data_IF_207890673723
#
_entry.id   IF_207890673723
#
_cell.length_a   1.000
_cell.length_b   1.000
_cell.length_c   1.000
_cell.angle_alpha   90.00
_cell.angle_beta   90.00
_cell.angle_gamma   90.00
#
_symmetry.space_group_name_H-M   'P 1'
#
loop_
_entity.id
_entity.type
_entity.pdbx_description
1 polymer ?
#
# COMPACT_ATOMS: atom_id res chain seq x y z
N UNK A 1 -40.79 -43.58 43.03
CA UNK A 1 -40.14 -43.64 42.17
C UNK A 1 -39.63 -42.68 40.75
N UNK A 2 -41.19 -42.14 40.33
CA UNK A 2 -41.10 -41.41 39.35
C UNK A 2 -40.85 -40.01 39.23
N UNK A 3 -40.38 -39.30 40.88
CA UNK A 3 -40.20 -37.89 41.25
C UNK A 3 -38.63 -37.56 41.07
N UNK A 4 -37.96 -38.83 40.63
CA UNK A 4 -36.35 -38.89 40.88
C UNK A 4 -36.04 -39.25 39.43
N UNK A 5 -36.57 -39.21 38.47
CA UNK A 5 -36.44 -39.71 36.89
C UNK A 5 -37.22 -37.97 36.32
N UNK A 6 -37.89 -37.31 36.65
CA UNK A 6 -38.11 -36.31 36.01
C UNK A 6 -37.41 -35.03 36.62
N UNK A 7 -36.62 -34.98 37.78
CA UNK A 7 -36.02 -33.75 38.12
C UNK A 7 -34.31 -34.73 37.61
N UNK A 8 -34.16 -35.26 36.97
CA UNK A 8 -32.88 -35.72 36.32
C UNK A 8 -33.13 -35.59 34.90
N UNK A 9 -34.34 -35.16 34.73
CA UNK A 9 -34.32 -35.04 32.81
C UNK A 9 -34.36 -33.37 32.49
N UNK A 10 -34.53 -32.86 33.76
CA UNK A 10 -34.84 -31.67 33.52
C UNK A 10 -33.43 -30.90 33.77
N UNK A 11 -33.05 -31.21 34.63
CA UNK A 11 -30.92 -30.98 34.98
C UNK A 11 -30.38 -31.10 33.99
N UNK A 12 -30.30 -32.28 33.20
CA UNK A 12 -29.35 -32.33 32.03
C UNK A 12 -30.10 -31.60 30.60
N UNK A 13 -31.52 -31.22 30.63
CA UNK A 13 -31.70 -29.73 29.71
C UNK A 13 -30.96 -28.77 29.66
N UNK A 14 -30.95 -28.74 31.27
CA UNK A 14 -30.07 -27.16 31.49
C UNK A 14 -29.07 -26.96 31.47
N UNK A 15 -28.23 -28.08 31.35
CA UNK A 15 -27.20 -28.47 31.58
C UNK A 15 -26.72 -27.83 29.83
N UNK A 16 -27.42 -28.86 28.77
CA UNK A 16 -27.04 -28.75 27.19
C UNK A 16 -27.32 -27.18 26.65
N UNK A 17 -28.29 -26.47 27.41
CA UNK A 17 -28.71 -25.52 26.55
C UNK A 17 -27.26 -24.29 27.05
N UNK A 18 -27.01 -24.54 28.30
CA UNK A 18 -25.75 -23.27 28.72
C UNK A 18 -24.74 -23.74 27.63
N UNK A 19 -24.53 -25.12 27.77
CA UNK A 19 -23.09 -25.24 26.47
C UNK A 19 -23.15 -24.39 25.36
N UNK A 20 -24.83 -24.84 24.89
CA UNK A 20 -25.24 -24.62 23.05
C UNK A 20 -24.91 -22.63 23.72
N UNK A 21 -25.39 -21.91 24.81
CA UNK A 21 -25.30 -20.70 24.34
C UNK A 21 -23.63 -20.28 24.58
N UNK A 22 -22.36 -20.86 25.58
CA UNK A 22 -21.17 -20.60 25.25
C UNK A 22 -20.75 -20.74 23.63
N UNK A 23 -21.32 -21.73 23.52
CA UNK A 23 -20.66 -21.96 21.58
C UNK A 23 -21.12 -20.96 20.75
N UNK A 24 -22.21 -20.41 21.21
CA UNK A 24 -22.97 -19.35 19.84
C UNK A 24 -22.09 -18.05 20.48
N UNK A 25 -21.76 -17.88 21.56
CA UNK A 25 -21.12 -16.41 22.36
C UNK A 25 -19.86 -16.63 21.39
N UNK A 26 -18.99 -17.70 21.32
CA UNK A 26 -17.92 -18.05 20.89
C UNK A 26 -17.67 -17.76 19.94
N UNK A 27 -18.85 -18.22 18.87
CA UNK A 27 -18.57 -18.19 17.58
C UNK A 27 -19.27 -16.89 17.28
N UNK A 28 -19.90 -16.15 17.52
CA UNK A 28 -20.29 -14.35 17.56
C UNK A 28 -18.39 -13.88 17.65
N UNK A 29 -17.87 -13.88 18.66
CA UNK A 29 -16.33 -13.16 19.11
C UNK A 29 -15.64 -13.68 17.66
N UNK A 30 -15.64 -14.95 17.55
CA UNK A 30 -14.75 -15.21 16.26
C UNK A 30 -15.18 -14.77 15.02
N UNK A 31 -16.65 -14.36 14.85
CA UNK A 31 -16.86 -13.63 13.34
C UNK A 31 -16.71 -12.20 13.74
N UNK A 32 -17.05 -11.38 14.58
CA UNK A 32 -16.59 -10.30 14.81
C UNK A 32 -15.06 -9.82 14.71
N UNK A 33 -14.83 -10.71 15.34
CA UNK A 33 -12.83 -10.89 15.18
C UNK A 33 -12.23 -10.52 13.49
N UNK A 34 -13.16 -11.93 13.36
CA UNK A 34 -12.47 -12.01 11.54
C UNK A 34 -12.90 -10.70 10.80
N UNK A 35 -13.72 -10.26 11.44
CA UNK A 35 -14.65 -8.75 10.64
C UNK A 35 -13.90 -7.98 10.72
N UNK A 36 -13.30 -7.53 12.25
CA UNK A 36 -12.27 -6.24 12.24
C UNK A 36 -10.93 -6.54 11.52
N UNK A 37 -10.33 -7.90 11.59
CA UNK A 37 -9.52 -8.31 11.01
C UNK A 37 -9.70 -7.88 9.38
N UNK A 38 -10.55 -8.24 8.87
CA UNK A 38 -10.69 -8.06 7.35
C UNK A 38 -11.00 -6.53 7.05
N UNK A 39 -11.46 -5.74 8.00
CA UNK A 39 -11.49 -4.19 7.56
C UNK A 39 -10.57 -3.46 7.52
N UNK A 40 -9.71 -4.39 8.85
CA UNK A 40 -7.98 -3.42 8.34
C UNK A 40 -7.46 -3.48 7.27
N UNK A 41 -7.63 -4.35 6.87
CA UNK A 41 -6.61 -5.18 5.73
C UNK A 41 -6.97 -4.65 4.39
N UNK A 42 -8.00 -4.22 4.06
CA UNK A 42 -8.86 -3.59 3.05
C UNK A 42 -8.18 -2.85 2.25
N UNK A 43 -7.54 -2.31 1.47
CA UNK A 43 -6.61 -1.38 0.90
C UNK A 43 -7.68 -0.17 0.92
N UNK A 44 -7.40 0.99 0.98
CA UNK A 44 -8.03 2.03 1.07
C UNK A 44 -8.23 2.21 -0.46
N UNK A 45 -9.54 3.33 -0.94
CA UNK A 45 -9.53 3.75 -2.33
C UNK A 45 -8.17 4.39 -2.82
N UNK A 46 -8.25 3.95 -4.03
CA UNK A 46 -6.78 4.72 -4.79
C UNK A 46 -6.80 6.26 -4.70
N UNK A 47 -5.68 6.85 -4.14
CA UNK A 47 -5.56 8.51 -4.72
C UNK A 47 -5.38 9.09 -5.39
N UNK A 48 -6.18 9.75 -6.31
CA UNK A 48 -6.41 10.50 -6.96
C UNK A 48 -5.33 11.64 -7.36
N UNK A 49 -4.28 12.28 -8.13
CA UNK A 49 -3.51 13.21 -8.22
C UNK A 49 -4.15 14.40 -9.21
N UNK A 50 -4.22 15.84 -8.92
CA UNK A 50 -4.15 16.40 -9.36
C UNK A 50 -3.18 16.97 -10.46
N UNK A 51 -1.98 16.38 -10.77
CA UNK A 51 -0.81 16.67 -11.38
C UNK A 51 -0.90 15.46 -12.19
N UNK A 52 -0.29 15.36 -13.22
CA UNK A 52 0.06 14.38 -14.21
C UNK A 52 1.73 13.64 -13.46
N UNK A 53 2.28 14.36 -13.28
CA UNK A 53 3.81 13.85 -12.05
C UNK A 53 3.58 13.59 -10.97
N UNK A 54 3.98 12.79 -10.29
CA UNK A 54 4.34 12.99 -8.75
C UNK A 54 6.02 12.43 -8.55
N UNK A 55 6.87 13.00 -7.34
CA UNK A 55 7.69 12.82 -6.77
C UNK A 55 7.68 11.84 -5.80
N UNK A 56 7.69 10.42 -5.66
CA UNK A 56 7.96 9.72 -4.86
C UNK A 56 9.07 9.46 -4.20
N UNK A 57 8.96 9.62 -3.35
CA UNK A 57 10.60 9.80 -2.17
C UNK A 57 10.40 8.05 -1.26
N UNK A 58 11.31 7.22 -1.20
CA UNK A 58 11.51 6.07 -0.88
C UNK A 58 12.63 6.16 0.67
N UNK A 59 12.28 5.34 1.42
CA UNK A 59 12.84 5.53 2.82
C UNK A 59 14.22 5.16 2.77
N UNK A 60 14.70 4.53 1.74
CA UNK A 60 16.55 4.45 1.32
C UNK A 60 17.10 5.63 1.01
N UNK A 61 16.02 7.01 0.68
CA UNK A 61 16.45 8.30 -0.08
C UNK A 61 16.74 8.41 -1.34
N UNK A 62 16.30 7.64 -2.09
CA UNK A 62 15.83 7.33 -3.12
C UNK A 62 14.77 8.48 -3.91
N UNK A 63 15.05 9.60 -5.07
CA UNK A 63 13.65 9.84 -5.19
C UNK A 63 13.68 9.82 -6.95
N UNK A 64 11.97 9.19 -7.24
CA UNK A 64 11.79 8.92 -8.47
C UNK A 64 10.28 9.87 -8.74
N UNK A 65 10.48 10.39 -10.41
CA UNK A 65 9.18 11.42 -10.47
C UNK A 65 8.79 10.46 -11.87
N UNK A 66 7.41 10.58 -11.78
CA UNK A 66 6.47 9.30 -12.44
C UNK A 66 5.25 9.98 -12.54
N UNK A 67 4.41 9.20 -13.15
CA UNK A 67 2.80 8.88 -13.12
C UNK A 67 2.73 8.04 -12.26
N UNK A 68 1.79 8.28 -10.91
CA UNK A 68 1.84 7.12 -10.05
C UNK A 68 0.44 6.97 -10.46
N UNK A 69 0.19 5.55 -10.16
CA UNK A 69 -1.01 5.07 -9.99
C UNK A 69 -1.41 3.95 -9.16
N UNK A 70 -2.85 3.81 -8.42
CA UNK A 70 -3.28 2.87 -7.36
C UNK A 70 -2.05 3.17 -5.95
N UNK A 71 -1.48 4.36 -5.84
CA UNK A 71 -1.41 5.10 -4.33
C UNK A 71 -2.41 4.80 -3.10
N UNK A 72 -2.05 4.40 -2.27
CA UNK A 72 -3.21 3.71 -0.97
C UNK A 72 -3.44 2.01 -1.52
N UNK A 73 -3.06 1.27 -2.62
CA UNK A 73 -3.60 0.07 -2.57
C UNK A 73 -2.01 -0.69 -2.50
N UNK A 74 -2.09 -2.14 -2.00
CA UNK A 74 -0.99 -2.65 -1.72
C UNK A 74 0.11 -3.05 -3.20
N UNK A 75 -0.05 -2.51 -4.34
CA UNK A 75 0.74 -2.34 -5.47
C UNK A 75 0.33 -1.22 -6.14
N UNK A 76 1.10 0.32 -5.75
CA UNK A 76 1.05 1.16 -6.79
C UNK A 76 2.20 0.88 -7.54
N UNK A 77 2.08 1.62 -8.76
CA UNK A 77 2.52 1.61 -9.98
C UNK A 77 3.46 3.03 -10.31
N UNK A 78 4.39 3.29 -10.91
CA UNK A 78 4.70 4.18 -11.12
C UNK A 78 5.51 4.12 -12.62
N UNK A 79 4.80 4.92 -13.82
CA UNK A 79 4.99 5.03 -15.40
C UNK A 79 6.25 5.94 -15.86
N UNK A 80 6.52 5.93 -16.20
CA UNK A 80 7.18 7.20 -17.27
C UNK A 80 8.02 7.76 -16.50
N UNK A 81 8.95 6.88 -15.91
CA UNK A 81 10.17 6.84 -14.35
C UNK A 81 11.54 7.49 -14.98
N UNK A 82 11.39 8.84 -14.27
CA UNK A 82 12.26 9.82 -14.13
C UNK A 82 13.30 9.77 -12.68
N UNK A 83 14.28 9.96 -12.54
CA UNK A 83 15.61 9.89 -11.47
C UNK A 83 16.42 11.12 -11.73
N UNK A 84 16.59 11.75 -10.63
CA UNK A 84 18.46 12.68 -10.75
C UNK A 84 19.57 11.78 -10.49
N UNK A 85 20.46 11.70 -11.66
CA UNK A 85 21.86 11.59 -11.71
C UNK A 85 22.58 12.45 -11.59
N UNK A 86 23.52 12.49 -10.59
CA UNK A 86 24.60 13.34 -10.65
C UNK A 86 26.07 13.04 -11.62
N UNK A 87 26.41 13.61 -12.34
CA UNK A 87 27.34 13.36 -13.56
C UNK A 87 27.97 14.73 -13.38
N UNK A 88 29.77 13.66 -12.78
CA UNK A 88 31.01 14.79 -12.85
C UNK A 88 31.42 14.70 -13.68
N UNK A 89 31.83 15.98 -14.29
CA UNK A 89 33.11 16.30 -15.53
C UNK A 89 34.27 15.82 -15.15
N UNK A 90 34.97 15.13 -16.09
CA UNK A 90 35.95 14.30 -15.51
C UNK A 90 37.62 15.75 -15.61
N UNK A 91 37.07 16.59 -16.00
CA UNK A 91 38.40 17.53 -16.90
C UNK A 91 37.90 18.62 -15.75
N UNK A 92 36.76 19.77 -15.63
CA UNK A 92 36.73 20.60 -14.63
C UNK A 92 36.40 19.84 -12.83
N UNK A 93 36.16 18.47 -13.15
CA UNK A 93 35.42 18.32 -11.50
C UNK A 93 34.45 19.21 -10.93
N UNK A 94 33.36 19.24 -11.78
CA UNK A 94 32.41 20.03 -11.73
C UNK A 94 31.20 18.74 -11.84
N UNK A 95 30.18 18.96 -11.13
CA UNK A 95 29.13 17.89 -10.70
C UNK A 95 27.84 18.86 -11.54
N UNK A 96 27.36 17.92 -12.01
CA UNK A 96 26.12 18.55 -12.16
C UNK A 96 25.19 17.15 -12.30
N UNK A 97 23.71 17.76 -12.03
CA UNK A 97 22.42 16.94 -11.46
C UNK A 97 21.80 17.25 -13.09
N UNK A 98 21.52 15.96 -13.19
CA UNK A 98 20.51 15.75 -14.54
C UNK A 98 19.75 14.57 -14.53
N UNK A 99 18.22 14.67 -14.91
CA UNK A 99 17.04 14.38 -14.87
C UNK A 99 17.43 12.91 -15.93
N UNK A 100 17.46 12.09 -15.78
CA UNK A 100 17.44 10.59 -16.57
C UNK A 100 16.23 9.99 -16.53
N UNK A 101 15.95 9.13 -17.78
CA UNK A 101 14.47 8.54 -18.11
C UNK A 101 15.14 7.68 -17.86
N UNK A 102 14.26 6.36 -17.21
CA UNK A 102 14.04 5.06 -17.03
C UNK A 102 13.97 4.50 -18.44
N UNK A 103 14.44 2.99 -18.74
CA UNK A 103 13.96 2.44 -20.11
C UNK A 103 15.22 2.13 -21.03
N UNK A 104 16.81 2.60 -20.41
CA UNK A 104 17.79 2.37 -21.11
C UNK A 104 18.50 1.58 -20.49
N UNK A 105 18.42 1.00 -19.28
CA UNK A 105 18.83 -0.02 -18.83
C UNK A 105 18.67 -1.57 -19.48
N UNK A 106 19.66 -2.25 -18.94
CA UNK A 106 19.98 -3.21 -19.55
C UNK A 106 18.57 -4.34 -19.23
N UNK A 107 17.73 -4.38 -18.86
CA UNK A 107 16.29 -4.66 -18.35
C UNK A 107 15.36 -3.66 -18.99
N UNK A 108 15.47 -2.96 -19.51
CA UNK A 108 14.61 -1.82 -20.04
C UNK A 108 13.27 -1.54 -19.09
N UNK A 109 13.14 -1.68 -18.44
CA UNK A 109 11.93 -1.57 -17.33
C UNK A 109 11.02 -0.28 -17.58
N UNK A 110 9.79 -0.57 -18.17
CA UNK A 110 8.54 0.69 -18.89
C UNK A 110 7.97 0.91 -17.39
N UNK A 111 8.35 0.29 -16.44
CA UNK A 111 7.72 0.66 -15.02
C UNK A 111 8.13 0.46 -13.46
N UNK A 112 7.67 0.92 -12.51
CA UNK A 112 8.24 0.43 -11.48
C UNK A 112 6.56 0.05 -10.55
N UNK A 113 6.96 -1.26 -9.84
CA UNK A 113 5.91 -1.90 -9.14
C UNK A 113 6.83 -1.49 -7.48
N UNK A 114 5.85 -0.66 -7.07
CA UNK A 114 6.54 -0.15 -5.77
C UNK A 114 6.20 -0.95 -4.37
N UNK A 115 6.83 -0.78 -3.33
CA UNK A 115 6.26 -1.34 -1.89
C UNK A 115 5.59 -0.48 -1.45
N UNK A 116 4.55 -0.40 -0.81
CA UNK A 116 3.96 1.19 0.04
C UNK A 116 4.17 1.11 1.06
N UNK A 117 5.26 0.44 1.63
CA UNK A 117 5.42 0.56 3.01
C UNK A 117 7.26 1.42 3.10
N UNK A 118 7.40 1.00 1.34
CA UNK A 118 9.04 2.06 1.13
C UNK A 118 8.92 3.30 0.82
N UNK A 119 7.25 3.36 0.66
CA UNK A 119 7.13 5.22 0.25
C UNK A 119 7.12 6.19 1.64
N UNK A 120 8.24 7.36 1.44
CA UNK A 120 7.97 8.05 2.38
C UNK A 120 6.68 9.23 2.59
N UNK A 121 6.92 9.59 1.47
CA UNK A 121 6.28 10.60 1.10
C UNK A 121 6.32 10.58 -0.82
N UNK A 122 4.37 11.23 -1.04
CA UNK A 122 4.54 11.38 -2.01
C UNK A 122 4.50 12.73 -2.54
N UNK A 123 4.55 13.50 -3.31
CA UNK A 123 4.69 15.18 -3.67
C UNK A 123 4.08 15.21 -5.26
N UNK A 124 3.04 16.72 -5.33
CA UNK A 124 2.74 16.67 -6.76
C UNK A 124 4.09 17.33 -7.33
N UNK A 125 4.51 17.20 -8.76
CA UNK A 125 5.31 17.78 -9.71
C UNK A 125 4.65 19.14 -9.89
N UNK A 126 4.63 19.99 -9.81
CA UNK A 126 4.25 21.42 -9.78
C UNK A 126 4.55 21.53 -11.72
N UNK A 127 3.65 21.96 -12.37
CA UNK A 127 3.24 22.49 -13.74
C UNK A 127 4.63 22.95 -14.27
N UNK A 128 5.00 24.27 -13.30
CA UNK A 128 5.95 25.42 -14.03
C UNK A 128 7.62 25.25 -13.12
N UNK A 129 7.42 23.61 -12.02
CA UNK A 129 8.58 22.87 -11.40
C UNK A 129 9.84 22.83 -13.12
N UNK A 130 11.27 22.88 -12.19
CA UNK A 130 12.32 22.36 -13.10
C UNK A 130 12.17 21.21 -13.77
N UNK A 131 11.74 19.81 -13.02
CA UNK A 131 11.68 18.43 -12.97
C UNK A 131 10.54 18.43 -14.15
N UNK A 132 9.38 19.46 -14.43
CA UNK A 132 8.05 19.36 -15.02
C UNK A 132 9.19 19.75 -16.72
N UNK A 133 9.73 20.64 -16.98
CA UNK A 133 9.81 21.12 -17.88
C UNK A 133 11.19 20.29 -18.41
N UNK A 134 12.21 19.67 -17.78
CA UNK A 134 12.81 18.51 -18.21
C UNK A 134 12.44 16.84 -18.54
N UNK A 135 11.16 17.23 -17.72
CA UNK A 135 10.46 15.69 -18.30
C UNK A 135 9.59 16.37 -19.72
N UNK A 136 9.61 17.34 -20.07
CA UNK A 136 9.26 17.75 -21.48
C UNK A 136 9.89 17.92 -22.66
N UNK A 137 11.42 18.06 -21.91
CA UNK A 137 12.30 17.98 -22.92
C UNK A 137 12.72 16.87 -23.07
N UNK A 138 12.70 15.82 -22.29
CA UNK A 138 13.02 14.46 -22.72
C UNK A 138 12.00 13.56 -23.17
N UNK A 139 11.10 13.93 -23.42
CA UNK A 139 10.05 13.17 -24.13
C UNK A 139 10.27 12.68 -25.63
#
# INVERSE_FOLDING_TARGET
MIRNTIRNTIRNQQGSAAVQAVWFLAGIVVIVAAFMFVKDTRPGPAVTFSTPYQAVLLTNGSAYFGKLEGYGTPRPVLTEVYYIATQTNPETKQSTNVLVKRGKELHEPDRMYLNPSQILCVEPVGEKSKVAQLIAQAR
#
